data_IF_584662612457
#
_entry.id   IF_584662612457
#
_cell.length_a   1.000
_cell.length_b   1.000
_cell.length_c   1.000
_cell.angle_alpha   90.00
_cell.angle_beta   90.00
_cell.angle_gamma   90.00
#
_symmetry.space_group_name_H-M   'P 1'
#
loop_
_entity.id
_entity.type
_entity.pdbx_description
1 polymer ?
#
# COMPACT_ATOMS: atom_id res chain seq x y z
N UNK A 1 7.31 11.59 -6.66
CA UNK A 1 8.13 10.34 -7.16
C UNK A 1 8.30 9.57 -6.03
N UNK A 2 8.65 8.47 -5.76
CA UNK A 2 8.63 7.55 -4.33
C UNK A 2 10.59 7.64 -5.06
N UNK A 3 11.03 8.01 -3.93
CA UNK A 3 12.52 7.74 -4.20
C UNK A 3 13.04 7.11 -2.75
N UNK A 4 13.36 5.76 -2.88
CA UNK A 4 13.12 4.75 -1.92
C UNK A 4 14.37 4.08 -2.04
N UNK A 5 15.70 4.93 -0.74
CA UNK A 5 16.95 4.54 -0.48
C UNK A 5 16.82 3.42 -0.04
N UNK A 6 17.23 2.31 -0.11
CA UNK A 6 17.56 1.06 0.15
C UNK A 6 18.17 1.58 1.64
N UNK A 7 18.30 0.71 2.70
CA UNK A 7 19.29 1.18 4.34
C UNK A 7 19.96 -0.25 3.88
N UNK A 8 21.31 -0.35 3.63
CA UNK A 8 21.85 -1.15 3.67
C UNK A 8 22.89 -1.27 5.00
N UNK A 9 23.28 -2.43 5.28
CA UNK A 9 24.61 -2.83 6.10
C UNK A 9 23.84 -2.49 7.76
N UNK A 10 22.16 -2.72 7.85
CA UNK A 10 21.81 -2.59 9.24
C UNK A 10 21.61 -3.82 9.56
N UNK A 11 21.60 -3.91 11.15
CA UNK A 11 21.33 -4.78 11.77
C UNK A 11 20.26 -4.40 12.81
N UNK A 12 19.72 -5.98 13.29
CA UNK A 12 18.41 -5.76 14.14
C UNK A 12 18.68 -4.83 14.81
N UNK A 13 19.37 -4.94 15.52
CA UNK A 13 20.01 -3.80 16.82
C UNK A 13 20.24 -2.27 16.50
N UNK A 14 21.04 -2.47 15.01
CA UNK A 14 20.20 -1.13 14.50
C UNK A 14 19.19 -0.28 14.29
N UNK A 15 18.31 -1.46 13.70
CA UNK A 15 16.78 -0.72 13.53
C UNK A 15 16.16 -0.36 14.46
N UNK A 16 16.55 -0.66 15.72
CA UNK A 16 16.08 -0.72 17.17
C UNK A 16 16.32 0.53 17.48
N UNK A 17 17.47 0.98 17.18
CA UNK A 17 18.35 2.15 17.77
C UNK A 17 17.67 3.42 17.32
N UNK A 18 17.93 3.21 16.13
CA UNK A 18 17.34 4.76 14.79
C UNK A 18 16.11 4.56 14.26
N UNK A 19 15.20 3.72 15.47
CA UNK A 19 13.75 3.88 14.89
C UNK A 19 12.85 4.96 14.67
N UNK A 20 13.49 6.18 14.99
CA UNK A 20 13.13 7.38 14.97
C UNK A 20 13.24 7.88 13.62
N UNK A 21 14.37 7.65 13.44
CA UNK A 21 14.81 7.95 11.91
C UNK A 21 14.18 7.48 10.84
N UNK A 22 14.08 5.65 11.02
CA UNK A 22 13.18 5.01 10.11
C UNK A 22 12.00 5.34 9.49
N UNK A 23 11.14 5.50 11.20
CA UNK A 23 10.29 6.21 11.06
C UNK A 23 9.81 7.62 10.51
N UNK A 24 10.55 8.70 10.64
CA UNK A 24 10.40 9.45 9.22
C UNK A 24 10.97 9.51 7.81
N UNK A 25 11.44 8.22 7.93
CA UNK A 25 11.54 7.89 6.17
C UNK A 25 10.11 7.14 5.73
N UNK A 26 9.64 6.29 6.84
CA UNK A 26 8.34 5.93 6.37
C UNK A 26 7.25 6.96 6.31
N UNK A 27 7.18 8.05 7.00
CA UNK A 27 6.22 8.92 6.99
C UNK A 27 6.78 9.98 5.88
N UNK A 28 7.72 9.92 5.16
CA UNK A 28 7.86 10.97 4.02
C UNK A 28 7.96 10.19 2.54
N UNK A 29 7.76 8.47 3.10
CA UNK A 29 7.77 7.73 1.52
C UNK A 29 6.72 7.02 1.51
N UNK A 30 6.08 6.64 2.67
CA UNK A 30 5.26 5.78 2.77
C UNK A 30 5.77 3.97 2.74
N UNK A 31 6.96 4.07 3.14
CA UNK A 31 7.71 3.14 3.18
C UNK A 31 9.35 2.85 3.75
N UNK A 32 9.51 2.11 4.18
CA UNK A 32 11.29 2.23 4.54
C UNK A 32 11.25 0.86 4.10
N UNK A 33 12.49 0.20 3.41
CA UNK A 33 12.97 -0.70 2.62
C UNK A 33 14.91 -0.76 3.13
N UNK A 34 14.98 -2.00 4.30
CA UNK A 34 16.01 -2.87 4.20
C UNK A 34 16.82 -4.05 3.85
N UNK A 35 18.52 -3.40 3.06
CA UNK A 35 18.36 -4.63 2.23
C UNK A 35 19.33 -5.88 2.84
N UNK A 36 18.72 -7.05 2.88
CA UNK A 36 19.25 -8.49 3.30
C UNK A 36 19.67 -8.37 4.71
N UNK A 37 18.82 -7.77 5.67
CA UNK A 37 19.05 -7.98 6.95
C UNK A 37 18.55 -9.34 8.24
N UNK A 38 18.01 -10.27 7.13
CA UNK A 38 17.82 -11.49 7.86
C UNK A 38 17.02 -11.73 9.02
N UNK A 39 15.82 -10.90 9.48
CA UNK A 39 15.48 -10.58 10.25
C UNK A 39 14.52 -12.28 10.97
N UNK A 40 14.59 -12.63 12.32
CA UNK A 40 13.96 -13.51 12.69
C UNK A 40 12.26 -13.04 12.95
N UNK A 41 11.49 -13.69 12.80
CA UNK A 41 9.81 -13.51 12.73
C UNK A 41 9.75 -12.36 14.27
N UNK A 42 10.15 -13.18 15.09
CA UNK A 42 10.46 -11.89 16.39
C UNK A 42 10.85 -11.02 16.74
N UNK A 43 12.21 -11.21 15.86
CA UNK A 43 12.56 -9.65 15.76
C UNK A 43 12.03 -8.48 14.59
N UNK A 44 11.32 -9.10 13.83
CA UNK A 44 10.57 -8.45 12.81
C UNK A 44 8.57 -8.35 13.38
N UNK A 45 8.44 -9.03 14.07
CA UNK A 45 7.52 -8.45 15.27
C UNK A 45 7.74 -7.48 15.90
N UNK A 46 8.52 -7.39 16.79
CA UNK A 46 9.53 -6.46 17.35
C UNK A 46 9.31 -4.75 17.02
N UNK A 47 9.99 -5.08 15.99
CA UNK A 47 10.46 -3.68 14.70
C UNK A 47 9.11 -3.45 14.54
N UNK A 48 7.95 -4.19 13.83
CA UNK A 48 6.51 -3.45 13.95
C UNK A 48 6.06 -2.79 14.98
N UNK A 49 5.96 -3.70 15.78
CA UNK A 49 5.47 -2.82 17.25
C UNK A 49 5.94 -1.55 17.65
N UNK A 50 7.51 -1.58 17.79
CA UNK A 50 8.01 -0.22 17.91
C UNK A 50 7.51 0.60 16.81
N UNK A 51 7.48 1.15 15.39
CA UNK A 51 6.24 1.87 14.80
C UNK A 51 5.20 1.84 15.00
N UNK A 52 4.15 0.65 15.44
CA UNK A 52 2.94 0.53 16.37
C UNK A 52 2.67 1.49 17.13
N UNK A 53 3.55 1.62 18.21
CA UNK A 53 3.35 2.40 19.39
C UNK A 53 4.18 3.83 19.30
N UNK A 54 4.84 4.19 18.09
CA UNK A 54 5.01 5.16 18.07
C UNK A 54 4.05 5.95 17.14
N UNK A 55 3.31 5.80 16.42
CA UNK A 55 2.58 5.67 15.15
C UNK A 55 1.15 5.73 16.18
N UNK A 56 1.08 5.20 16.99
CA UNK A 56 -0.25 5.09 17.77
C UNK A 56 -1.19 4.09 17.08
N UNK A 57 -0.81 2.95 16.30
CA UNK A 57 -1.57 2.06 15.77
C UNK A 57 -2.23 0.96 17.15
N UNK A 58 -3.17 0.40 17.26
CA UNK A 58 -3.75 -0.52 17.81
C UNK A 58 -3.47 -1.33 18.30
N UNK A 59 -2.89 -2.21 17.29
CA UNK A 59 -2.56 -3.87 17.54
C UNK A 59 -1.74 -4.07 16.52
N UNK A 60 -0.84 -4.80 16.36
CA UNK A 60 -0.05 -5.55 15.32
C UNK A 60 -0.73 -7.18 15.59
N UNK A 61 -0.62 -7.61 14.40
CA UNK A 61 -1.30 -9.45 14.03
C UNK A 61 -0.19 -9.98 13.13
N UNK A 62 0.80 -10.67 14.03
CA UNK A 62 1.50 -11.78 12.99
C UNK A 62 0.90 -12.51 12.92
N UNK A 63 1.26 -13.30 11.51
CA UNK A 63 0.54 -14.58 10.82
C UNK A 63 1.96 -15.61 11.48
N UNK A 64 1.72 -15.61 12.47
CA UNK A 64 2.90 -16.90 12.92
C UNK A 64 2.87 -18.34 13.02
N UNK A 65 1.57 -18.91 12.50
CA UNK A 65 1.71 -20.12 11.73
C UNK A 65 2.72 -20.45 10.69
N UNK A 66 3.18 -21.37 10.89
CA UNK A 66 4.45 -21.94 9.54
C UNK A 66 3.89 -22.30 8.42
N UNK A 67 2.51 -22.54 8.31
CA UNK A 67 1.26 -22.81 7.34
C UNK A 67 0.99 -21.31 6.86
N UNK A 68 1.31 -20.18 7.17
CA UNK A 68 1.22 -18.95 6.70
C UNK A 68 2.08 -18.36 6.16
N UNK A 69 3.31 -19.12 5.74
CA UNK A 69 3.61 -18.49 4.36
C UNK A 69 2.93 -17.96 3.19
N UNK A 70 2.93 -16.65 3.14
CA UNK A 70 1.94 -15.96 2.51
C UNK A 70 2.27 -15.84 0.84
N UNK A 71 2.60 -17.35 0.70
CA UNK A 71 2.12 -18.14 -1.12
C UNK A 71 1.21 -17.54 -1.26
N UNK A 72 0.73 -16.34 -2.20
CA UNK A 72 -0.05 -16.28 -3.10
C UNK A 72 -0.27 -17.40 -4.47
N UNK A 73 -0.98 -18.33 -3.07
CA UNK A 73 -1.61 -19.54 -3.91
C UNK A 73 -2.59 -19.33 -5.11
N UNK A 74 -1.44 -18.54 -6.09
CA UNK A 74 -1.78 -19.06 -7.63
C UNK A 74 -2.06 -20.54 -7.64
N UNK A 75 -2.94 -21.23 -7.95
CA UNK A 75 -2.75 -22.56 -8.26
C UNK A 75 -2.38 -22.72 -9.58
N UNK A 76 -1.36 -23.32 -9.70
CA UNK A 76 -0.34 -23.98 -10.89
C UNK A 76 -0.66 -23.50 -12.22
N UNK A 77 -0.35 -21.79 -12.03
CA UNK A 77 0.34 -21.02 -13.53
C UNK A 77 1.54 -20.71 -12.84
N UNK A 78 2.49 -21.09 -13.39
CA UNK A 78 4.07 -20.06 -13.74
C UNK A 78 3.54 -18.80 -14.86
N UNK A 79 2.94 -17.88 -13.95
CA UNK A 79 2.73 -16.40 -14.75
C UNK A 79 4.22 -15.86 -15.25
N UNK A 80 4.00 -15.35 -16.39
CA UNK A 80 5.13 -14.59 -16.91
C UNK A 80 5.53 -13.54 -16.48
N UNK A 81 6.98 -13.55 -16.18
CA UNK A 81 7.32 -12.09 -15.27
C UNK A 81 7.22 -10.80 -15.63
N UNK A 82 6.81 -10.22 -16.18
CA UNK A 82 5.92 -9.40 -16.62
C UNK A 82 4.35 -9.18 -16.65
N UNK A 83 3.64 -10.41 -16.21
CA UNK A 83 2.44 -10.19 -16.05
C UNK A 83 2.08 -9.76 -14.54
N UNK A 84 1.18 -9.25 -14.44
CA UNK A 84 0.76 -8.59 -12.81
C UNK A 84 -0.47 -9.19 -12.38
N UNK A 85 0.24 -10.50 -11.14
CA UNK A 85 -0.74 -11.71 -10.86
C UNK A 85 -1.48 -11.18 -9.91
N UNK A 86 -1.34 -9.56 -9.15
CA UNK A 86 -1.96 -9.39 -8.27
C UNK A 86 -2.06 -7.78 -8.68
N UNK A 87 -3.23 -6.71 -9.02
CA UNK A 87 -3.28 -6.27 -9.86
C UNK A 87 -3.13 -4.48 -8.97
N UNK A 88 -2.69 -3.16 -9.46
CA UNK A 88 -2.30 -2.39 -8.88
C UNK A 88 -3.88 -2.19 -7.63
N UNK A 89 -3.94 -2.23 -6.51
CA UNK A 89 -4.87 -1.89 -5.51
C UNK A 89 -3.96 -0.96 -4.29
N UNK A 90 -5.00 -0.53 -3.58
CA UNK A 90 -4.40 0.12 -2.33
C UNK A 90 -5.70 -0.22 -1.19
N UNK A 91 -5.22 -1.61 0.40
CA UNK A 91 -5.75 -1.88 1.10
C UNK A 91 -6.82 -1.06 1.26
N UNK A 92 -8.32 -1.88 1.71
CA UNK A 92 -9.46 -1.39 1.74
C UNK A 92 -9.64 -0.99 3.48
N UNK A 93 -10.39 0.13 3.45
CA UNK A 93 -10.34 0.57 5.59
C UNK A 93 -12.01 -0.14 5.51
N UNK A 94 -11.84 -1.15 6.52
CA UNK A 94 -12.83 -1.65 7.44
C UNK A 94 -13.57 -0.53 8.32
N UNK A 95 -15.10 -1.71 8.90
CA UNK A 95 -15.70 -0.78 9.26
C UNK A 95 -14.91 -0.20 10.58
N UNK A 96 -14.52 -0.79 11.43
CA UNK A 96 -14.21 -0.67 13.02
C UNK A 96 -12.51 -0.79 13.28
N UNK A 97 -11.85 -1.75 12.59
CA UNK A 97 -10.37 -1.38 12.31
C UNK A 97 -10.03 -1.87 11.07
N UNK A 98 -8.95 -0.84 10.22
CA UNK A 98 -7.94 -0.95 9.32
C UNK A 98 -7.12 -1.51 9.22
N UNK A 99 -6.62 -2.10 8.09
CA UNK A 99 -4.99 -2.65 7.50
C UNK A 99 -4.49 -1.13 7.54
N UNK A 100 -3.11 -0.50 8.72
CA UNK A 100 -2.86 1.05 8.01
C UNK A 100 -1.25 0.78 7.76
N UNK A 101 -1.19 -0.40 8.13
CA UNK A 101 0.48 -1.21 7.63
C UNK A 101 0.83 -2.30 7.67
N UNK A 102 2.01 -2.48 6.61
CA UNK A 102 1.96 -4.13 6.85
C UNK A 102 3.80 -3.66 6.27
N UNK A 103 4.24 -5.27 7.17
CA UNK A 103 5.73 -5.82 6.70
C UNK A 103 5.92 -6.87 5.66
N UNK A 104 6.80 -6.95 4.73
CA UNK A 104 6.69 -8.28 4.60
C UNK A 104 8.47 -8.30 4.62
N UNK A 105 9.23 -9.25 4.91
CA UNK A 105 10.32 -9.92 5.77
C UNK A 105 10.76 -10.90 4.40
N UNK A 106 11.42 -11.09 3.57
CA UNK A 106 11.76 -12.03 2.28
C UNK A 106 12.82 -13.16 2.90
N UNK A 107 11.86 -14.54 3.49
CA UNK A 107 12.94 -15.59 3.87
C UNK A 107 13.79 -16.06 3.05
N UNK A 108 12.58 -16.20 1.80
CA UNK A 108 13.18 -17.20 0.66
C UNK A 108 13.21 -16.31 -0.83
N UNK A 109 14.08 -15.74 -1.56
CA UNK A 109 13.69 -15.30 -2.96
C UNK A 109 15.35 -16.19 -3.96
N UNK A 110 14.68 -17.16 -4.50
CA UNK A 110 15.19 -17.74 -5.57
C UNK A 110 14.79 -17.35 -7.25
N UNK A 111 13.89 -16.49 -7.31
CA UNK A 111 13.68 -16.02 -9.02
C UNK A 111 14.77 -15.31 -9.54
N UNK A 112 14.78 -15.21 -10.83
CA UNK A 112 15.63 -14.70 -11.77
C UNK A 112 15.46 -13.36 -11.59
N UNK A 113 16.27 -12.65 -11.95
CA UNK A 113 16.21 -11.16 -11.97
C UNK A 113 15.26 -10.84 -12.62
N UNK A 114 13.93 -9.91 -12.08
CA UNK A 114 13.10 -9.17 -12.51
C UNK A 114 11.79 -10.01 -12.43
N UNK A 115 12.20 -11.05 -11.99
CA UNK A 115 10.66 -12.09 -11.64
C UNK A 115 10.19 -11.78 -10.27
N UNK A 116 8.97 -11.54 -9.82
CA UNK A 116 8.23 -11.63 -8.53
C UNK A 116 8.80 -10.37 -7.66
N UNK A 117 8.82 -9.30 -8.89
CA UNK A 117 8.87 -8.33 -8.15
C UNK A 117 7.41 -7.60 -7.87
N UNK A 118 7.88 -6.63 -6.56
CA UNK A 118 6.54 -5.47 -5.80
C UNK A 118 6.68 -4.18 -6.78
N UNK A 119 5.52 -3.54 -7.26
CA UNK A 119 5.36 -2.14 -7.66
C UNK A 119 4.77 -1.80 -6.38
N UNK A 120 5.23 -0.20 -6.51
CA UNK A 120 5.00 0.41 -5.49
C UNK A 120 4.59 2.32 -6.23
N UNK A 121 3.66 2.83 -5.93
CA UNK A 121 2.94 4.03 -6.47
C UNK A 121 2.86 5.13 -5.07
N UNK A 122 2.95 5.77 -4.97
CA UNK A 122 2.40 7.01 -3.81
C UNK A 122 1.67 7.38 -4.41
N UNK A 123 0.05 7.12 -3.56
CA UNK A 123 -1.31 8.19 -4.06
C UNK A 123 -0.91 9.47 -3.96
N UNK A 124 -0.64 10.30 -2.73
CA UNK A 124 -0.31 11.31 -2.76
C UNK A 124 0.35 11.86 -3.74
N UNK A 125 1.19 11.75 -4.45
CA UNK A 125 2.40 11.94 -5.33
C UNK A 125 1.38 12.25 -6.67
N UNK A 126 0.45 10.92 -7.11
CA UNK A 126 -0.62 11.03 -7.85
C UNK A 126 -1.23 12.31 -7.90
N UNK A 127 -2.05 12.54 -6.73
CA UNK A 127 -2.65 13.48 -5.91
C UNK A 127 -2.71 14.91 -6.42
N UNK A 128 -1.15 14.91 -6.13
CA UNK A 128 -0.24 16.64 -6.49
C UNK A 128 -0.01 16.43 -8.00
N UNK A 129 -0.06 15.56 -9.00
CA UNK A 129 -0.24 15.87 -10.64
C UNK A 129 -1.26 16.12 -11.06
N UNK A 130 -2.34 16.20 -10.49
CA UNK A 130 -3.79 16.60 -10.80
C UNK A 130 -3.74 18.07 -11.11
N UNK A 131 -4.53 18.75 -12.37
CA UNK A 131 -4.83 19.95 -11.63
C UNK A 131 -5.80 20.02 -10.77
N UNK A 132 -5.48 21.85 -10.17
CA UNK A 132 -6.21 22.02 -9.04
C UNK A 132 -7.73 21.48 -8.82
N UNK A 133 -8.47 21.76 -9.95
CA UNK A 133 -9.85 21.90 -10.04
C UNK A 133 -10.54 20.55 -9.97
N UNK A 134 -9.76 19.63 -10.49
CA UNK A 134 -9.54 18.20 -10.24
C UNK A 134 -9.53 17.82 -8.41
N UNK A 135 -8.15 18.60 -8.16
CA UNK A 135 -7.64 18.52 -6.51
C UNK A 135 -9.12 18.61 -5.91
N UNK A 136 -9.68 19.58 -6.17
CA UNK A 136 -10.77 20.75 -5.23
C UNK A 136 -12.44 19.43 -5.80
N UNK A 137 -12.43 19.01 -6.84
CA UNK A 137 -13.83 18.08 -7.14
C UNK A 137 -13.58 16.80 -6.14
N UNK A 138 -12.37 16.00 -6.25
CA UNK A 138 -12.05 14.65 -5.84
C UNK A 138 -12.82 15.21 -4.29
N UNK A 139 -11.98 16.30 -3.69
CA UNK A 139 -12.58 16.56 -1.76
C UNK A 139 -13.87 16.15 -1.39
N UNK A 140 -14.44 16.81 -2.70
CA UNK A 140 -16.05 16.94 -2.50
C UNK A 140 -16.75 15.53 -2.68
N UNK A 141 -15.96 14.21 -3.55
CA UNK A 141 -16.49 13.39 -3.64
C UNK A 141 -16.53 12.12 -2.33
N UNK A 142 -17.52 11.86 -2.20
CA UNK A 142 -17.42 10.18 -1.04
C UNK A 142 -17.83 9.08 -2.25
N UNK A 143 -17.00 8.15 -1.85
CA UNK A 143 -17.15 6.69 -2.95
C UNK A 143 -17.64 5.73 -1.22
N UNK A 144 -18.53 4.94 -2.58
CA UNK A 144 -19.39 3.86 -2.02
C UNK A 144 -18.81 2.30 -3.34
N UNK A 145 -18.82 1.57 -2.74
CA UNK A 145 -18.32 -0.13 -2.89
C UNK A 145 -19.60 -1.15 -2.71
N UNK A 146 -20.77 -0.82 -4.08
CA UNK A 146 -21.75 -1.93 -3.66
C UNK A 146 -21.35 -3.66 -3.08
N UNK A 147 -20.70 -4.13 -4.06
CA UNK A 147 -20.55 -5.68 -4.25
C UNK A 147 -19.74 -5.65 -2.74
N UNK A 148 -18.92 -5.00 -2.34
CA UNK A 148 -17.79 -4.84 -1.44
C UNK A 148 -18.35 -4.56 0.31
N UNK A 149 -19.84 -4.04 -0.03
CA UNK A 149 -20.32 -3.65 0.99
C UNK A 149 -19.20 -2.37 1.62
N UNK A 150 -18.63 -1.89 1.34
CA UNK A 150 -17.36 -1.09 2.11
C UNK A 150 -18.52 0.08 1.84
N UNK A 151 -17.98 0.54 3.24
CA UNK A 151 -19.44 2.04 3.78
C UNK A 151 -18.40 3.31 3.04
N UNK A 152 -19.23 4.07 2.85
CA UNK A 152 -19.01 5.59 2.45
C UNK A 152 -17.30 6.21 3.13
N UNK A 153 -17.17 6.53 2.02
CA UNK A 153 -15.56 6.95 2.53
C UNK A 153 -15.38 8.48 1.31
N UNK A 154 -14.40 9.17 1.68
CA UNK A 154 -14.40 10.42 1.47
C UNK A 154 -12.70 9.86 -0.25
N UNK A 155 -12.74 10.50 -1.19
CA UNK A 155 -12.26 10.27 -2.05
C UNK A 155 -10.48 10.62 -2.03
N UNK A 156 -10.67 11.64 -0.74
CA UNK A 156 -9.28 12.42 -0.53
C UNK A 156 -9.40 12.37 0.92
N UNK A 157 -8.57 12.00 1.77
CA UNK A 157 -8.21 11.72 3.29
C UNK A 157 -6.94 12.77 3.83
N UNK A 158 -6.96 13.51 4.78
CA UNK A 158 -5.72 14.18 4.96
C UNK A 158 -5.08 12.79 5.73
N UNK A 159 -3.57 12.31 5.45
CA UNK A 159 -2.88 11.50 5.99
C UNK A 159 -2.63 11.73 7.18
N UNK A 160 -2.90 11.14 8.80
CA UNK A 160 -2.50 11.62 10.33
C UNK A 160 -1.38 12.37 10.91
N UNK A 161 -0.56 11.13 10.29
CA UNK A 161 1.06 11.15 10.28
C UNK A 161 1.63 12.13 9.74
N UNK A 162 1.98 12.45 8.42
CA UNK A 162 2.50 13.01 7.36
C UNK A 162 1.75 14.48 6.72
N UNK A 163 0.50 14.46 7.15
CA UNK A 163 -0.21 15.70 6.92
C UNK A 163 -0.85 15.32 5.14
N UNK A 164 -0.05 14.40 4.23
CA UNK A 164 -0.60 14.66 3.19
C UNK A 164 -1.82 14.20 2.74
N UNK A 165 -2.17 15.39 1.84
CA UNK A 165 -3.49 14.46 1.07
C UNK A 165 -3.41 12.82 0.23
N UNK A 166 -3.92 12.50 0.35
CA UNK A 166 -3.98 10.53 -0.24
C UNK A 166 -5.16 10.60 -0.91
N UNK A 167 -5.47 10.26 -2.35
CA UNK A 167 -6.12 9.86 -3.29
C UNK A 167 -5.93 8.15 -2.35
N UNK A 168 -7.61 8.22 -2.35
CA UNK A 168 -8.40 6.66 -1.75
C UNK A 168 -9.04 6.15 -3.29
N UNK A 169 -8.48 6.61 -4.47
CA UNK A 169 -9.38 6.02 -5.53
C UNK A 169 -8.86 4.67 -5.97
N UNK A 170 -9.42 3.40 -6.34
CA UNK A 170 -8.84 1.99 -6.25
C UNK A 170 -8.87 2.24 -8.09
N UNK A 171 -7.57 1.57 -8.85
CA UNK A 171 -7.58 1.85 -10.60
C UNK A 171 -9.11 0.92 -11.16
N UNK A 172 -9.56 -0.05 -10.32
CA UNK A 172 -10.26 -1.15 -11.25
C UNK A 172 -11.33 -0.81 -10.35
N UNK A 173 -12.40 -0.14 -10.41
CA UNK A 173 -14.01 0.34 -10.25
C UNK A 173 -14.18 -0.33 -11.38
N UNK A 174 -15.15 -1.39 -11.32
CA UNK A 174 -16.48 -2.18 -11.96
C UNK A 174 -17.10 -0.75 -12.20
N UNK A 175 -18.77 -1.42 -12.48
CA UNK A 175 -20.26 -0.49 -12.69
C UNK A 175 -20.34 -0.48 -11.14
N UNK A 176 -20.15 -1.19 -10.29
CA UNK A 176 -20.36 -1.45 -8.88
C UNK A 176 -20.20 0.09 -8.14
N UNK A 177 -19.70 0.65 -8.40
CA UNK A 177 -18.95 2.36 -7.59
C UNK A 177 -20.18 3.35 -7.78
N UNK A 178 -21.03 3.48 -6.52
CA UNK A 178 -21.09 5.28 -6.28
C UNK A 178 -20.71 6.43 -5.80
N UNK A 179 -20.91 7.05 -6.43
CA UNK A 179 -20.09 8.32 -6.19
C UNK A 179 -21.19 9.44 -5.45
N UNK A 180 -20.85 10.43 -4.30
CA UNK A 180 -21.93 11.09 -4.42
C UNK A 180 -21.30 12.25 -4.15
N UNK A 181 -21.41 13.62 -4.91
CA UNK A 181 -20.73 15.08 -4.41
C UNK A 181 -21.04 15.55 -3.12
N UNK A 182 -20.40 16.52 -2.19
CA UNK A 182 -21.16 16.90 -1.33
C UNK A 182 -22.58 16.24 -0.44
N UNK A 183 -22.50 15.02 -0.93
CA UNK A 183 -23.54 14.42 0.03
C UNK A 183 -24.74 14.01 -0.81
N UNK A 184 -25.17 14.48 -1.80
CA UNK A 184 -25.89 14.35 -2.77
C UNK A 184 -25.63 13.57 -3.81
N UNK A 185 -26.66 13.07 -4.54
CA UNK A 185 -26.64 12.35 -5.88
C UNK A 185 -25.70 13.25 -7.10
N UNK A 186 -24.75 12.62 -7.69
CA UNK A 186 -23.84 13.41 -8.83
C UNK A 186 -25.07 13.82 -9.63
N UNK A 187 -24.91 14.99 -10.31
CA UNK A 187 -24.90 15.46 -11.94
C UNK A 187 -24.22 14.73 -12.64
N UNK A 188 -25.40 14.65 -14.40
CA UNK A 188 -24.50 14.26 -15.03
C UNK A 188 -23.26 14.43 -15.15
N UNK A 189 -23.01 15.49 -15.45
CA UNK A 189 -21.58 16.60 -15.66
C UNK A 189 -20.58 15.97 -14.80
N UNK A 190 -20.98 16.26 -13.24
CA UNK A 190 -19.84 15.69 -12.44
C UNK A 190 -19.66 14.51 -12.66
N UNK A 191 -20.76 13.34 -13.22
CA UNK A 191 -20.57 11.91 -13.08
C UNK A 191 -19.52 11.67 -14.08
N UNK A 192 -19.74 12.73 -15.63
CA UNK A 192 -18.19 12.45 -16.71
C UNK A 192 -17.25 13.24 -16.08
N UNK A 193 -17.35 14.03 -15.38
CA UNK A 193 -15.96 14.74 -15.07
C UNK A 193 -15.32 13.40 -14.05
N UNK A 194 -16.33 12.93 -13.31
CA UNK A 194 -15.09 11.91 -12.47
C UNK A 194 -14.73 10.81 -13.09
N UNK A 195 -15.57 10.77 -14.09
CA UNK A 195 -14.68 9.22 -14.92
C UNK A 195 -13.70 9.27 -15.86
N UNK A 196 -13.46 10.84 -16.19
CA UNK A 196 -12.11 11.43 -17.07
C UNK A 196 -11.15 11.49 -15.94
N UNK A 197 -11.44 11.77 -14.87
CA UNK A 197 -10.20 11.99 -13.68
C UNK A 197 -9.97 10.62 -13.52
N UNK A 198 -11.06 9.25 -12.92
CA UNK A 198 -10.93 8.19 -12.79
C UNK A 198 -9.88 6.86 -13.58
N UNK A 199 -10.46 7.22 -15.66
CA UNK A 199 -9.28 7.06 -16.72
C UNK A 199 -8.08 7.38 -16.67
N UNK A 200 -7.71 8.76 -16.20
CA UNK A 200 -6.68 9.16 -16.16
C UNK A 200 -5.48 8.85 -15.21
N UNK A 201 -6.37 8.54 -14.04
CA UNK A 201 -5.78 7.53 -12.97
C UNK A 201 -5.28 6.36 -13.33
N UNK A 202 -6.49 6.08 -13.84
CA UNK A 202 -6.25 4.29 -13.78
C UNK A 202 -4.76 4.32 -15.37
N UNK A 203 -4.56 5.22 -16.15
CA UNK A 203 -3.70 5.41 -17.08
C UNK A 203 -2.63 5.85 -16.66
N UNK A 204 -2.39 6.91 -15.26
CA UNK A 204 -0.86 7.09 -14.73
C UNK A 204 -0.64 5.72 -13.79
N UNK A 205 -1.41 4.68 -13.24
CA UNK A 205 -1.09 3.96 -12.69
C UNK A 205 -0.56 3.00 -13.66
N UNK A 206 -1.13 2.25 -14.83
CA UNK A 206 -1.08 1.20 -15.77
C UNK A 206 0.21 1.89 -16.79
N UNK A 207 -0.08 2.14 -17.24
CA UNK A 207 0.72 3.18 -18.38
C UNK A 207 1.88 3.99 -17.74
N UNK A 208 2.28 4.91 -16.81
CA UNK A 208 3.11 6.06 -16.45
C UNK A 208 4.15 5.47 -15.73
N UNK A 209 5.42 4.59 -16.31
CA UNK A 209 6.40 3.60 -15.55
C UNK A 209 6.99 5.06 -14.72
N UNK A 210 7.28 6.31 -15.20
CA UNK A 210 7.84 7.62 -14.19
C UNK A 210 7.07 7.88 -12.70
N UNK A 211 5.90 7.10 -12.54
CA UNK A 211 5.41 6.84 -11.13
C UNK A 211 5.34 5.66 -10.33
N UNK A 212 6.13 5.03 -11.13
CA UNK A 212 5.78 3.02 -10.90
C UNK A 212 7.57 2.98 -10.35
N UNK A 213 7.11 2.44 -8.77
CA UNK A 213 8.92 2.01 -8.46
C UNK A 213 9.15 0.46 -8.40
N UNK A 214 9.63 -0.37 -9.02
CA UNK A 214 9.80 -1.97 -8.89
C UNK A 214 10.89 -1.77 -8.10
N UNK A 215 10.28 -2.82 -6.97
CA UNK A 215 11.39 -3.59 -5.89
C UNK A 215 11.48 -4.98 -6.22
N UNK A 216 13.10 -5.06 -6.44
CA UNK A 216 13.62 -6.28 -6.71
C UNK A 216 13.74 -6.91 -5.61
N UNK A 217 13.32 -8.14 -5.08
CA UNK A 217 13.50 -8.52 -4.16
C UNK A 217 14.60 -9.65 -3.77
N UNK A 218 15.64 -9.31 -2.48
CA UNK A 218 16.66 -10.84 -2.59
C UNK A 218 16.57 -11.36 -1.26
N UNK A 219 16.97 -12.28 -1.01
CA UNK A 219 16.58 -13.17 -0.04
C UNK A 219 17.00 -12.10 1.46
N UNK A 220 16.36 -11.79 2.50
CA UNK A 220 16.33 -11.10 3.96
C UNK A 220 16.06 -10.04 3.94
N UNK A 221 15.52 -9.21 2.54
CA UNK A 221 15.15 -7.78 2.31
C UNK A 221 13.24 -7.64 3.54
N UNK A 222 13.52 -6.70 4.16
CA UNK A 222 12.73 -6.52 5.09
C UNK A 222 11.99 -4.79 4.47
N UNK A 223 10.54 -4.64 4.38
CA UNK A 223 9.84 -3.51 3.84
C UNK A 223 8.64 -3.39 4.84
N UNK A 224 8.94 -2.27 5.74
CA UNK A 224 7.44 -1.67 6.08
C UNK A 224 6.77 -0.65 5.42
N UNK A 225 5.14 -0.92 4.83
CA UNK A 225 4.56 0.23 3.79
C UNK A 225 3.21 0.30 5.03
N UNK A 226 2.91 1.97 4.80
CA UNK A 226 2.02 2.33 4.59
C UNK A 226 0.91 2.11 3.69
N UNK A 227 -0.52 1.48 4.36
CA UNK A 227 -1.22 1.02 3.25
C UNK A 227 -2.29 1.90 2.99
N UNK A 228 -2.56 2.90 3.40
CA UNK A 228 -3.22 4.40 3.78
C UNK A 228 -3.04 4.56 2.08
N UNK A 229 -2.35 4.88 1.48
CA UNK A 229 -1.60 6.04 0.84
C UNK A 229 -0.78 5.26 -0.44
N UNK A 230 -0.14 3.53 0.26
CA UNK A 230 0.91 3.19 -0.84
C UNK A 230 0.11 1.93 -1.88
N UNK A 231 0.07 2.51 -3.08
CA UNK A 231 -0.85 1.55 -4.15
C UNK A 231 0.18 0.74 -4.83
N UNK A 232 0.17 -0.84 -4.39
CA UNK A 232 0.98 -1.83 -4.87
C UNK A 232 -0.02 -2.78 -5.69
N UNK A 233 1.09 -4.13 -6.13
CA UNK A 233 0.83 -4.54 -7.29
C UNK A 233 2.39 -5.98 -6.96
N UNK A 234 1.57 -7.16 -7.25
CA UNK A 234 2.84 -8.36 -7.55
C UNK A 234 3.34 -8.62 -9.29
N UNK A 235 4.31 -8.24 -9.77
CA UNK A 235 4.32 -9.18 -11.32
C UNK A 235 4.54 -10.87 -10.80
N UNK A 236 4.44 -11.32 -12.03
CA UNK A 236 4.40 -13.32 -11.85
C UNK A 236 5.48 -13.26 -11.89
N UNK A 237 5.73 -14.62 -12.17
CA UNK A 237 7.14 -15.56 -12.67
C UNK A 237 7.57 -15.84 -11.55
N UNK A 238 7.55 -16.57 -10.46
CA UNK A 238 7.77 -17.04 -9.28
C UNK A 238 6.62 -17.76 -9.21
N UNK A 239 7.03 -18.97 -8.15
CA UNK A 239 5.98 -20.40 -7.50
C UNK A 239 6.37 -20.02 -5.98
N UNK A 240 5.64 -20.80 -4.87
CA UNK A 240 5.79 -21.25 -3.68
C UNK A 240 7.09 -21.46 -3.36
N UNK A 241 7.67 -21.99 -4.04
CA UNK A 241 9.02 -22.53 -3.48
C UNK A 241 10.33 -21.88 -3.67
N UNK A 242 9.98 -20.59 -4.83
CA UNK A 242 10.90 -19.87 -4.75
C UNK A 242 11.01 -18.18 -4.25
N UNK A 243 9.51 -18.08 -3.97
CA UNK A 243 9.42 -16.87 -2.99
C UNK A 243 8.81 -16.48 -1.70
N UNK A 244 9.16 -16.54 -0.83
CA UNK A 244 8.51 -16.98 0.08
C UNK A 244 9.03 -15.35 1.38
N UNK A 245 7.91 -15.17 2.00
CA UNK A 245 8.00 -13.77 3.11
C UNK A 245 6.98 -14.47 4.34
N UNK A 246 7.44 -13.83 5.56
CA UNK A 246 6.60 -13.65 6.55
C UNK A 246 6.03 -11.80 6.38
N UNK A 247 4.61 -12.23 7.11
CA UNK A 247 4.20 -10.52 7.11
C UNK A 247 3.93 -10.00 8.75
N UNK A 248 3.78 -9.23 8.75
CA UNK A 248 2.53 -8.74 10.36
C UNK A 248 1.59 -7.66 9.36
N UNK A 249 0.96 -7.61 9.94
CA UNK A 249 -0.04 -6.29 9.93
C UNK A 249 -0.24 -5.54 10.61
N UNK A 250 -0.54 -4.20 10.96
CA UNK A 250 -0.77 -3.06 11.84
C UNK A 250 -2.06 -2.48 11.49
N UNK A 251 -3.03 -2.50 12.37
CA UNK A 251 -4.07 -1.96 12.52
C UNK A 251 -4.58 -0.66 13.38
N UNK A 252 -5.35 0.32 12.77
CA UNK A 252 -6.02 1.28 13.63
C UNK A 252 -7.58 1.42 13.66
N UNK A 253 -7.76 1.89 14.34
CA UNK A 253 -9.20 2.57 14.29
C UNK A 253 -9.82 3.17 13.20
N UNK A 254 -10.96 3.14 12.64
CA UNK A 254 -11.62 4.35 11.54
C UNK A 254 -11.44 5.63 11.94
N UNK A 255 -11.54 5.42 13.56
CA UNK A 255 -12.11 6.66 13.89
C UNK A 255 -10.51 7.54 14.41
N UNK A 256 -9.32 6.96 14.42
CA UNK A 256 -8.39 7.43 14.59
C UNK A 256 -7.75 8.17 13.54
N UNK A 257 -8.09 7.61 12.10
CA UNK A 257 -7.37 7.91 10.76
C UNK A 257 -8.23 8.60 9.86
N UNK A 258 -9.48 8.71 9.93
CA UNK A 258 -10.77 9.58 9.56
C UNK A 258 -11.18 11.12 10.06
N UNK A 259 -10.45 10.93 10.98
CA UNK A 259 -10.97 12.44 12.04
C UNK A 259 -10.50 13.83 11.64
N UNK A 260 -9.49 13.27 10.39
CA UNK A 260 -9.27 14.65 9.62
C UNK A 260 -9.88 14.71 8.01
N UNK A 261 -10.27 13.87 7.55
CA UNK A 261 -11.13 13.80 6.46
C UNK A 261 -12.65 15.07 6.00
#
# INVERSE_FOLDING_TARGET
MLNIESIKNSSYSDIVAGVDDYIKIFLDNGLVCFKQIYLSTLEQEHVVDLFAKKLKWNYVQSTHTEDHNYTISMRDKILNKDEIIIDWHIEHLKKKYSQVAASWNMKKFTCPKGHGNTGFIDSSYLYSLMPDDWQEFLRSIVVTHITMNFPHRKCVIKHRNSGKNILRLIPDFGEDLLISVNDNDPSDEEFLFFNQIKQWYSDQIRNNESVQMWWQWDEGDFIIIDLLYIIHCVKGGFTQENRQFTRNWAFAKKSDFLKYA
#
